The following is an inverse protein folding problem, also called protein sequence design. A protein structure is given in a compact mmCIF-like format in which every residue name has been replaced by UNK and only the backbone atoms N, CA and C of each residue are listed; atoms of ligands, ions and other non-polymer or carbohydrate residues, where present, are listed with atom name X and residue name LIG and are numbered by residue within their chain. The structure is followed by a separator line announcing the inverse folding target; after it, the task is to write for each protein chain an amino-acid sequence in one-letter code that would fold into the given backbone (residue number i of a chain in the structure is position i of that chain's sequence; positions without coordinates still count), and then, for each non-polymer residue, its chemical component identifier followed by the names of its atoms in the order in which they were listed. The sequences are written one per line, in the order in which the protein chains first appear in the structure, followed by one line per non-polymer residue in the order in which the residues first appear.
data_IF_116376049920
#
_entry.id   IF_116376049920
#
_cell.length_a   1.000
_cell.length_b   1.000
_cell.length_c   1.000
_cell.angle_alpha   90.00
_cell.angle_beta   90.00
_cell.angle_gamma   90.00
#
_symmetry.space_group_name_H-M   'P 1'
#
loop_
_entity.id
_entity.type
_entity.pdbx_description
1 polymer ?
#
# COMPACT_ATOMS: atom_id res chain seq x y z
N UNK A 1 1.05 3.42 -2.84
CA UNK A 1 0.49 4.63 -1.67
C UNK A 1 -0.83 5.27 -2.18
N UNK A 2 -1.73 5.27 -1.72
CA UNK A 2 -3.01 5.74 -1.59
C UNK A 2 -3.45 6.15 -0.27
N UNK A 3 -4.31 7.27 -0.26
CA UNK A 3 -4.79 7.92 0.75
C UNK A 3 -6.39 6.81 0.84
N UNK A 4 -6.30 7.13 2.30
CA UNK A 4 -8.08 6.25 3.20
C UNK A 4 -8.95 7.23 2.42
N UNK A 5 -8.89 8.69 2.40
CA UNK A 5 -9.63 9.60 2.34
C UNK A 5 -9.82 10.04 0.82
N UNK A 6 -9.25 9.30 -0.28
CA UNK A 6 -9.24 9.93 -1.49
C UNK A 6 -9.17 8.06 -2.17
N UNK A 7 -10.50 8.53 -2.99
CA UNK A 7 -11.20 7.19 -3.32
C UNK A 7 -10.29 7.24 -4.91
N UNK A 8 -10.08 8.49 -5.65
CA UNK A 8 -9.92 8.70 -6.90
C UNK A 8 -8.09 7.82 -7.18
N UNK A 9 -7.23 8.18 -5.87
CA UNK A 9 -5.80 8.04 -5.13
C UNK A 9 -5.73 6.44 -5.14
N UNK A 10 -7.02 5.26 -4.88
CA UNK A 10 -6.96 4.29 -4.32
C UNK A 10 -7.20 3.62 -5.82
N UNK A 11 -8.28 4.00 -6.79
CA UNK A 11 -8.42 3.18 -8.12
C UNK A 11 -7.30 3.71 -9.08
N UNK A 12 -6.50 4.74 -8.50
CA UNK A 12 -5.30 4.88 -9.40
C UNK A 12 -4.38 3.90 -9.03
N UNK A 13 -4.19 2.91 -8.48
CA UNK A 13 -3.30 1.87 -7.80
C UNK A 13 -3.01 0.61 -8.83
N UNK A 14 -4.12 0.31 -9.20
CA UNK A 14 -4.08 -1.06 -10.37
C UNK A 14 -3.24 -0.35 -11.76
N UNK A 15 -3.65 0.53 -12.04
CA UNK A 15 -2.97 1.53 -13.55
C UNK A 15 -1.66 1.34 -12.97
N UNK A 16 -1.39 1.76 -11.91
CA UNK A 16 0.16 1.81 -11.23
C UNK A 16 1.09 0.38 -11.45
N UNK A 17 0.38 -0.53 -10.83
CA UNK A 17 0.76 -1.81 -10.91
C UNK A 17 1.07 -2.17 -12.49
N UNK A 18 -0.08 -2.13 -13.39
CA UNK A 18 0.42 -2.36 -14.72
C UNK A 18 1.41 -2.03 -15.22
N UNK A 19 1.67 -0.64 -15.06
CA UNK A 19 2.86 0.14 -15.35
C UNK A 19 4.05 -0.24 -15.10
N UNK A 20 4.31 -0.71 -13.56
CA UNK A 20 5.25 -1.33 -13.25
C UNK A 20 5.82 -2.75 -13.28
N UNK A 21 4.85 -3.55 -13.89
CA UNK A 21 5.07 -5.07 -14.37
C UNK A 21 5.24 -5.06 -15.71
N UNK A 22 4.56 -3.54 -16.82
CA UNK A 22 5.03 -4.15 -17.85
C UNK A 22 6.52 -3.43 -18.28
N UNK A 23 7.50 -2.56 -17.34
CA UNK A 23 8.51 -2.00 -17.25
C UNK A 23 9.61 -3.04 -16.80
N UNK A 24 8.92 -4.27 -15.53
CA UNK A 24 9.73 -4.80 -14.69
C UNK A 24 9.04 -6.68 -15.26
N UNK A 25 9.93 -7.44 -16.44
CA UNK A 25 9.61 -8.65 -16.70
C UNK A 25 9.76 -9.62 -15.44
N UNK A 26 9.69 -8.85 -14.73
CA UNK A 26 9.55 -10.03 -13.14
C UNK A 26 8.92 -9.20 -11.53
N UNK A 27 8.77 -10.29 -11.03
CA UNK A 27 7.82 -10.45 -10.02
C UNK A 27 8.38 -8.93 -9.30
N UNK A 28 7.62 -7.89 -9.21
CA UNK A 28 8.05 -6.96 -8.30
C UNK A 28 8.03 -6.85 -7.09
N UNK A 29 8.58 -6.86 -5.47
CA UNK A 29 8.29 -6.90 -4.79
C UNK A 29 7.81 -5.74 -4.36
N UNK A 30 6.58 -5.14 -4.10
CA UNK A 30 5.82 -4.43 -3.44
C UNK A 30 5.01 -4.45 -1.99
N UNK A 31 4.29 -3.30 -1.64
CA UNK A 31 3.56 -3.55 -0.23
C UNK A 31 2.33 -2.49 -0.84
N UNK A 32 1.01 -2.68 -0.49
CA UNK A 32 0.30 -1.50 -0.89
C UNK A 32 0.08 -0.76 0.50
N UNK A 33 0.13 0.90 0.48
CA UNK A 33 -0.07 1.42 1.41
C UNK A 33 -1.16 2.07 1.97
N UNK A 34 -1.83 2.32 2.88
CA UNK A 34 -3.05 3.24 2.75
C UNK A 34 -2.93 4.26 3.66
N UNK A 35 -2.61 5.41 3.00
CA UNK A 35 -2.02 6.82 4.05
C UNK A 35 -2.94 7.55 4.46
N UNK A 36 -2.64 8.31 5.90
CA UNK A 36 -3.64 9.19 6.79
C UNK A 36 -5.04 8.86 6.99
N UNK A 37 -4.32 7.41 7.71
CA UNK A 37 -5.07 7.09 9.03
C UNK A 37 -5.90 7.96 10.13
N UNK A 38 -4.62 9.12 10.37
CA UNK A 38 -5.53 10.29 11.17
C UNK A 38 -6.66 10.75 10.59
N UNK A 39 -6.79 10.46 9.49
CA UNK A 39 -8.18 11.31 9.04
C UNK A 39 -9.55 9.84 8.86
N UNK A 40 -9.16 9.47 9.58
CA UNK A 40 -10.64 7.71 9.94
C UNK A 40 -12.22 8.98 9.55
N UNK A 41 -12.12 9.85 9.98
CA UNK A 41 -13.11 10.68 10.21
C UNK A 41 -13.62 10.56 8.65
N UNK A 42 -13.24 10.96 7.46
CA UNK A 42 -13.14 11.23 6.09
C UNK A 42 -12.53 9.95 5.07
N UNK A 43 -12.38 8.94 6.20
CA UNK A 43 -11.97 7.61 5.49
C UNK A 43 -13.19 7.52 4.34
N UNK A 44 -12.72 6.97 2.81
CA UNK A 44 -13.66 6.85 1.82
C UNK A 44 -13.29 5.60 0.81
N UNK A 45 -12.40 4.72 1.39
CA UNK A 45 -11.82 3.66 1.10
C UNK A 45 -11.64 2.33 2.22
N UNK A 46 -12.13 1.48 2.72
CA UNK A 46 -12.47 0.53 3.27
C UNK A 46 -11.00 -0.05 3.68
N UNK A 47 -11.16 -0.68 4.92
CA UNK A 47 -9.91 -1.92 5.26
C UNK A 47 -9.98 -2.64 4.60
N UNK A 48 -11.01 -3.13 3.85
CA UNK A 48 -11.30 -4.34 3.32
C UNK A 48 -10.98 -4.05 1.75
N UNK A 49 -11.07 -2.97 1.30
CA UNK A 49 -10.83 -3.09 0.02
C UNK A 49 -9.68 -2.80 -0.13
N UNK A 50 -8.77 -2.34 0.32
CA UNK A 50 -7.38 -2.19 0.78
C UNK A 50 -6.72 -3.46 0.61
N UNK A 51 -7.53 -4.44 1.56
CA UNK A 51 -6.90 -5.99 1.53
C UNK A 51 -6.96 -6.62 0.39
N UNK A 52 -8.41 -6.17 -0.33
CA UNK A 52 -8.88 -6.85 -1.42
C UNK A 52 -8.23 -6.61 -2.64
N UNK A 53 -7.58 -5.50 -2.81
CA UNK A 53 -6.62 -5.25 -3.82
C UNK A 53 -5.57 -5.81 -3.59
N UNK A 54 -4.33 -5.53 -2.59
CA UNK A 54 -3.32 -5.58 -2.00
C UNK A 54 -3.26 -7.84 -2.09
N UNK A 55 -4.33 -8.60 -1.97
CA UNK A 55 -4.48 -9.69 -2.62
C UNK A 55 -4.81 -9.99 -3.78
N UNK A 56 -5.17 -9.62 -4.85
CA UNK A 56 -5.10 -9.45 -5.94
C UNK A 56 -3.65 -8.89 -6.53
N UNK A 57 -2.87 -8.08 -6.07
CA UNK A 57 -2.11 -7.69 -6.69
C UNK A 57 -0.36 -8.43 -6.17
N UNK A 58 -0.94 -9.39 -5.03
CA UNK A 58 0.08 -10.55 -4.11
C UNK A 58 1.01 -9.72 -3.37
N UNK A 59 0.39 -8.56 -2.95
CA UNK A 59 1.42 -7.49 -1.94
C UNK A 59 0.83 -7.61 -0.22
N UNK A 60 1.38 -7.47 0.68
CA UNK A 60 0.77 -6.95 1.70
C UNK A 60 0.49 -5.87 2.04
N UNK A 61 -0.27 -5.47 2.77
CA UNK A 61 -1.05 -4.16 3.38
C UNK A 61 -0.94 -3.79 4.34
N UNK A 62 -0.65 -2.71 4.33
CA UNK A 62 -0.41 -1.54 5.52
C UNK A 62 -1.14 -0.45 5.43
N UNK A 63 -1.82 0.00 7.10
CA UNK A 63 -2.28 1.37 6.64
C UNK A 63 -1.57 2.31 7.86
N UNK A 64 -1.11 3.48 7.33
CA UNK A 64 -0.11 4.63 8.16
C UNK A 64 -0.56 5.43 8.35
N UNK A 65 -0.21 7.00 8.99
CA UNK A 65 -0.21 7.81 9.11
C UNK A 65 1.54 8.67 9.40
N UNK A 66 1.76 9.26 8.07
CA UNK A 66 2.71 10.36 8.15
C UNK A 66 2.84 11.63 8.83
N UNK A 67 1.54 12.04 9.38
CA UNK A 67 1.54 13.00 10.53
C UNK A 67 2.25 12.23 12.27
N UNK A 68 1.44 10.96 12.48
CA UNK A 68 1.81 10.28 13.64
C UNK A 68 3.38 9.72 13.77
N UNK A 69 4.63 10.50 14.08
CA UNK A 69 5.38 10.33 14.25
C UNK A 69 6.46 9.29 13.40
N UNK A 70 5.42 8.53 12.64
CA UNK A 70 6.18 7.23 11.51
C UNK A 70 7.05 6.23 11.77
N UNK A 71 6.78 5.92 12.71
CA UNK A 71 7.39 4.52 13.70
C UNK A 71 6.64 3.38 12.81
N UNK A 72 4.85 3.31 12.40
CA UNK A 72 4.38 2.34 11.63
C UNK A 72 5.46 1.97 10.00
N UNK A 73 5.49 3.53 9.65
CA UNK A 73 6.20 3.79 8.20
C UNK A 73 7.17 2.93 8.20
N UNK A 74 8.07 2.91 9.80
CA UNK A 74 9.78 2.23 9.50
C UNK A 74 9.34 0.99 9.65
N UNK A 75 8.22 0.38 10.57
CA UNK A 75 8.32 -1.20 10.83
C UNK A 75 7.46 -1.76 9.07
N UNK A 76 7.42 -1.06 8.74
CA UNK A 76 6.27 -1.02 7.15
C UNK A 76 8.05 -1.22 5.93
N UNK A 77 8.94 -0.11 6.14
CA UNK A 77 10.07 -1.11 5.44
C UNK A 77 10.99 -2.14 6.34
N UNK A 78 11.19 -2.31 7.22
CA UNK A 78 11.75 -3.49 8.20
C UNK A 78 10.85 -4.88 6.95
N UNK A 79 9.86 -4.93 7.29
CA UNK A 79 8.74 -6.12 6.79
C UNK A 79 9.22 -6.16 5.18
N UNK A 80 9.16 -5.00 4.53
CA UNK A 80 9.42 -5.05 2.98
C UNK A 80 10.96 -5.31 2.81
N UNK A 81 12.01 -5.12 3.78
CA UNK A 81 13.24 -5.62 3.62
C UNK A 81 13.37 -7.23 3.91
N UNK A 82 12.92 -7.74 5.06
CA UNK A 82 13.01 -8.75 5.12
C UNK A 82 11.85 -9.69 4.51
N UNK A 83 10.88 -9.31 3.47
CA UNK A 83 10.14 -10.25 2.24
C UNK A 83 11.56 -10.21 1.51
N UNK A 84 12.24 -9.00 1.29
CA UNK A 84 13.12 -9.31 -0.06
C UNK A 84 14.25 -10.44 0.21
N UNK A 85 14.39 -10.38 1.43
CA UNK A 85 15.65 -11.40 2.26
C UNK A 85 15.07 -12.83 2.13
N UNK A 86 14.02 -12.99 2.01
CA UNK A 86 13.29 -14.44 2.30
C UNK A 86 13.36 -15.65 0.85
N UNK A 87 13.43 -14.67 -0.34
CA UNK A 87 13.14 -15.07 -1.56
C UNK A 87 14.29 -15.49 -1.85
#
# INVERSE_FOLDING_TARGET
VFAINDRLSFEAIATLKQHLDQIKKINVHCVLVGNKVDLLHERRVTTDEGELLAQEMACAYFETSASDGGEDISELFYELHRDIKRR
#
